data_IF_360611004318
#
_entry.id   IF_360611004318
#
_cell.length_a   1.000
_cell.length_b   1.000
_cell.length_c   1.000
_cell.angle_alpha   90.00
_cell.angle_beta   90.00
_cell.angle_gamma   90.00
#
_symmetry.space_group_name_H-M   'P 1'
#
loop_
_entity.id
_entity.type
_entity.pdbx_description
1 polymer ?
#
# COMPACT_ATOMS: atom_id res chain seq x y z
N UNK A 1 2.41 15.78 2.94
CA UNK A 1 0.67 15.43 2.53
C UNK A 1 1.16 14.32 1.70
N UNK A 2 0.17 14.20 1.01
CA UNK A 2 -0.09 12.67 -0.01
C UNK A 2 -0.06 13.78 -1.47
N UNK A 3 0.62 13.00 -2.69
CA UNK A 3 0.35 13.83 -3.72
C UNK A 3 -0.66 14.26 -4.11
N UNK A 4 -1.06 15.21 -4.74
CA UNK A 4 -2.05 15.60 -5.36
C UNK A 4 -3.18 15.22 -6.39
N UNK A 5 -2.26 14.40 -7.12
CA UNK A 5 -2.76 13.35 -8.09
C UNK A 5 -2.70 11.90 -7.88
N UNK A 6 -3.73 10.71 -7.79
CA UNK A 6 -3.04 9.48 -7.96
C UNK A 6 -2.36 8.99 -8.91
N UNK A 7 -1.83 7.95 -8.45
CA UNK A 7 -0.81 7.07 -9.13
C UNK A 7 -1.41 5.98 -10.06
N UNK A 8 -2.62 5.76 -9.26
CA UNK A 8 -3.59 4.74 -10.52
C UNK A 8 -4.95 5.21 -9.75
N UNK A 9 -5.89 4.75 -10.63
CA UNK A 9 -7.48 5.32 -10.31
C UNK A 9 -8.09 4.06 -11.29
N UNK A 10 -9.22 3.47 -10.17
CA UNK A 10 -9.78 2.79 -10.23
C UNK A 10 -9.23 1.12 -10.41
N UNK A 11 -10.59 0.26 -10.20
CA UNK A 11 -9.92 -0.97 -9.88
C UNK A 11 -8.79 -2.33 -10.56
N UNK A 12 -9.32 -2.06 -12.36
CA UNK A 12 -8.34 -2.26 -13.37
C UNK A 12 -7.15 -2.19 -12.91
N UNK A 13 -6.42 -0.70 -13.52
CA UNK A 13 -5.60 -0.58 -13.00
C UNK A 13 -4.42 -0.50 -12.11
N UNK A 14 -5.13 -0.78 -10.69
CA UNK A 14 -4.80 -1.34 -9.88
C UNK A 14 -4.45 -2.61 -9.60
N UNK A 15 -5.43 -3.63 -10.24
CA UNK A 15 -5.09 -4.82 -10.62
C UNK A 15 -3.77 -5.14 -11.46
N UNK A 16 -4.10 -4.41 -12.69
CA UNK A 16 -2.72 -4.37 -13.68
C UNK A 16 -1.17 -4.44 -13.18
N UNK A 17 -1.51 -2.94 -12.19
CA UNK A 17 -0.54 -2.77 -11.78
C UNK A 17 0.17 -3.58 -10.80
N UNK A 18 -0.09 -4.29 -9.99
CA UNK A 18 0.28 -5.40 -8.58
C UNK A 18 0.43 -6.37 -9.37
N UNK A 19 -0.66 -7.11 -10.35
CA UNK A 19 -0.07 -8.27 -11.44
C UNK A 19 1.42 -8.31 -11.82
N UNK A 20 1.64 -6.72 -12.59
CA UNK A 20 2.91 -6.99 -13.16
C UNK A 20 3.91 -6.12 -12.40
N UNK A 21 4.24 -5.76 -11.72
CA UNK A 21 5.05 -4.97 -10.78
C UNK A 21 5.08 -5.49 -9.75
N UNK A 22 4.33 -6.41 -8.64
CA UNK A 22 4.48 -6.42 -7.82
C UNK A 22 4.08 -8.09 -7.35
N UNK A 23 3.06 -8.60 -7.59
CA UNK A 23 2.73 -10.54 -7.46
C UNK A 23 3.53 -11.13 -8.49
N UNK A 24 4.01 -10.57 -9.26
CA UNK A 24 5.16 -11.41 -10.48
C UNK A 24 6.53 -11.81 -9.74
N UNK A 25 6.57 -11.15 -8.72
CA UNK A 25 7.98 -11.33 -7.83
C UNK A 25 7.81 -12.43 -6.74
N UNK A 26 8.27 -13.37 -6.75
CA UNK A 26 8.14 -14.26 -5.56
C UNK A 26 8.91 -13.85 -4.43
N UNK A 27 9.99 -13.12 -4.24
CA UNK A 27 10.42 -12.55 -3.11
C UNK A 27 9.71 -11.47 -2.39
N UNK A 28 8.52 -11.19 -2.79
CA UNK A 28 7.85 -10.01 -2.27
C UNK A 28 6.73 -10.39 -1.04
N UNK A 29 7.51 -9.93 -0.39
CA UNK A 29 6.76 -9.81 1.00
C UNK A 29 6.72 -8.42 1.99
N UNK A 30 4.93 -8.23 2.00
CA UNK A 30 4.60 -7.47 3.02
C UNK A 30 4.27 -7.69 4.53
N UNK A 31 5.13 -7.50 5.57
CA UNK A 31 5.27 -7.37 7.04
C UNK A 31 4.71 -6.84 7.62
N UNK A 32 3.46 -6.85 8.20
CA UNK A 32 3.18 -6.05 9.08
C UNK A 32 3.44 -5.98 10.40
N UNK A 33 3.92 -4.43 10.68
CA UNK A 33 4.66 -4.38 12.10
C UNK A 33 3.32 -4.30 12.97
N UNK A 34 2.70 -3.04 12.40
CA UNK A 34 1.07 -2.56 13.51
C UNK A 34 0.50 -2.12 12.36
N UNK A 35 -1.04 -2.30 13.36
CA UNK A 35 -2.09 -1.47 12.82
C UNK A 35 -2.41 -0.85 13.49
N UNK A 36 -3.10 0.83 13.15
CA UNK A 36 -3.92 1.09 13.50
C UNK A 36 -4.84 1.79 13.09
N UNK A 37 -6.31 1.91 13.67
CA UNK A 37 -7.67 1.83 13.09
C UNK A 37 -8.17 3.45 13.50
N UNK A 38 -8.67 4.49 12.79
CA UNK A 38 -8.97 5.91 13.31
C UNK A 38 -10.27 5.82 12.90
N UNK A 39 -11.36 5.57 12.87
CA UNK A 39 -12.69 5.87 12.39
C UNK A 39 -12.58 4.81 10.89
N UNK A 40 -12.97 5.51 9.73
CA UNK A 40 -13.03 4.77 8.46
C UNK A 40 -11.64 4.85 7.85
N UNK A 41 -10.25 5.50 8.62
CA UNK A 41 -9.29 5.00 8.66
C UNK A 41 -7.93 3.86 8.86
N UNK A 42 -7.80 3.24 8.12
CA UNK A 42 -7.28 2.63 8.66
C UNK A 42 -5.05 2.49 8.41
N UNK A 43 -4.20 2.10 9.04
CA UNK A 43 -2.80 2.74 9.33
C UNK A 43 -2.07 1.45 9.50
N UNK A 44 -1.16 0.79 8.34
CA UNK A 44 -0.45 -0.21 8.17
C UNK A 44 0.58 -0.14 8.24
N UNK A 45 1.39 -0.01 9.12
CA UNK A 45 2.81 -0.05 9.23
C UNK A 45 3.51 -1.28 8.93
N UNK A 46 4.20 -1.53 7.71
CA UNK A 46 4.81 -2.48 6.87
C UNK A 46 6.17 -2.62 6.72
N UNK A 47 7.17 -3.37 6.79
CA UNK A 47 8.19 -3.38 6.17
C UNK A 47 7.94 -4.15 4.96
N UNK A 48 8.68 -4.16 4.06
CA UNK A 48 8.14 -4.55 2.35
C UNK A 48 9.75 -5.10 1.68
N UNK A 49 9.73 -6.68 1.96
CA UNK A 49 10.68 -7.69 1.38
C UNK A 49 10.67 -7.53 -0.25
N UNK A 50 11.91 -7.46 -0.86
CA UNK A 50 11.77 -7.62 -1.98
C UNK A 50 11.52 -7.16 -2.98
N UNK A 51 11.64 -5.79 -2.92
CA UNK A 51 11.83 -4.76 -3.86
C UNK A 51 13.04 -3.82 -3.56
N UNK A 52 14.17 -4.20 -3.29
CA UNK A 52 15.37 -3.33 -3.13
C UNK A 52 16.47 -4.74 -2.27
N UNK A 53 17.20 -4.43 -2.26
CA UNK A 53 18.15 -5.78 -1.72
C UNK A 53 18.11 -5.51 -0.32
N UNK A 54 17.61 -4.31 0.53
CA UNK A 54 17.29 -4.45 1.85
C UNK A 54 15.76 -4.13 1.82
N UNK A 55 15.32 -4.55 3.14
CA UNK A 55 13.78 -4.25 2.96
C UNK A 55 13.51 -2.97 3.26
N UNK A 56 12.17 -2.29 2.78
CA UNK A 56 11.62 -1.13 2.66
C UNK A 56 10.85 -1.03 3.77
N UNK A 57 11.10 0.13 4.81
CA UNK A 57 9.53 0.42 5.24
C UNK A 57 8.47 1.61 4.81
N UNK A 58 7.33 1.19 5.07
CA UNK A 58 6.04 2.42 4.82
C UNK A 58 5.03 2.14 5.44
N UNK A 59 4.30 3.11 5.47
CA UNK A 59 2.74 3.03 6.02
C UNK A 59 1.72 3.10 5.12
N UNK A 60 1.18 2.42 5.17
CA UNK A 60 0.28 1.54 3.65
C UNK A 60 -1.03 2.44 4.48
N UNK A 61 -1.80 3.89 4.02
CA UNK A 61 -3.21 4.19 4.51
C UNK A 61 -3.99 4.44 4.03
N UNK A 62 -5.57 3.17 4.54
CA UNK A 62 -6.84 2.69 3.31
C UNK A 62 -7.54 3.81 3.78
N UNK A 63 -8.47 4.43 3.34
CA UNK A 63 -10.05 5.28 3.69
C UNK A 63 -11.05 4.03 2.96
N UNK A 64 -11.79 3.69 4.26
CA UNK A 64 -12.80 2.39 3.70
C UNK A 64 -14.26 3.45 4.24
N UNK A 65 -15.20 2.64 3.36
CA UNK A 65 -16.77 3.14 2.92
C UNK A 65 -16.89 2.11 2.81
N UNK A 66 -17.91 1.97 3.37
CA UNK A 66 -19.72 0.72 2.86
C UNK A 66 -18.71 -0.47 2.79
N UNK A 67 -17.40 -0.85 3.58
CA UNK A 67 -16.81 -1.86 3.34
C UNK A 67 -15.50 -1.88 2.75
N UNK A 68 -15.59 -1.18 1.90
CA UNK A 68 -14.86 -1.12 0.63
C UNK A 68 -13.68 -0.37 0.87
N UNK A 69 -12.29 -0.26 0.86
CA UNK A 69 -11.45 0.64 0.27
C UNK A 69 -11.52 0.90 -0.86
N UNK A 70 -11.86 2.41 -0.57
CA UNK A 70 -11.97 3.82 -1.62
C UNK A 70 -10.75 4.52 -2.25
N UNK A 71 -9.84 4.67 -1.25
CA UNK A 71 -8.68 5.15 -1.44
C UNK A 71 -7.45 4.55 -1.18
N UNK A 72 -6.51 4.32 -1.48
CA UNK A 72 -5.01 4.21 -0.46
C UNK A 72 -3.77 5.19 -0.74
N UNK A 73 -2.95 5.23 0.34
CA UNK A 73 -2.23 6.29 0.19
C UNK A 73 -0.46 5.47 0.93
N UNK A 74 0.59 5.71 0.42
CA UNK A 74 1.30 5.43 0.87
C UNK A 74 2.78 6.09 0.83
N UNK A 75 3.29 6.07 1.92
CA UNK A 75 4.21 6.99 2.72
C UNK A 75 5.78 5.85 3.27
N UNK A 76 6.37 6.35 2.56
CA UNK A 76 7.63 5.89 2.80
C UNK A 76 8.83 6.64 3.59
N UNK A 77 9.89 6.60 3.92
CA UNK A 77 10.66 7.24 5.30
C UNK A 77 11.44 8.22 4.27
N UNK A 78 11.35 9.09 4.17
CA UNK A 78 12.74 10.17 3.67
C UNK A 78 14.05 9.76 3.88
#
# INVERSE_FOLDING_TARGET
>A
MPAESPSTVGKEALRTFYMEHRFNNPLLKAELLSRTVLGNKVFDHERIHGLSPDPIESVAVFEVENGLIQTAWFFFPS
#
